data_IF_421128059034
#
_entry.id   IF_421128059034
#
_cell.length_a   1.000
_cell.length_b   1.000
_cell.length_c   1.000
_cell.angle_alpha   90.00
_cell.angle_beta   90.00
_cell.angle_gamma   90.00
#
_symmetry.space_group_name_H-M   'P 1'
#
loop_
_entity.id
_entity.type
_entity.pdbx_description
1 polymer ?
#
# COMPACT_ATOMS: atom_id res chain seq x y z
N UNK A 1 -10.69 2.66 5.14
CA UNK A 1 -11.54 2.31 3.89
C UNK A 1 -10.87 3.31 2.59
N UNK A 2 -10.01 4.18 2.66
CA UNK A 2 -9.27 5.62 2.26
C UNK A 2 -8.30 5.13 1.09
N UNK A 3 -7.27 4.16 1.57
CA UNK A 3 -6.38 3.61 0.34
C UNK A 3 -6.34 3.64 -0.58
N UNK A 4 -7.53 2.76 -0.83
CA UNK A 4 -7.90 2.17 -1.83
C UNK A 4 -8.89 3.17 -2.51
N UNK A 5 -9.71 4.14 -2.42
CA UNK A 5 -9.85 5.26 -2.80
C UNK A 5 -8.98 6.16 -3.27
N UNK A 6 -7.85 6.77 -2.68
CA UNK A 6 -6.86 7.56 -3.04
C UNK A 6 -6.30 6.72 -4.28
N UNK A 7 -6.12 5.45 -4.21
CA UNK A 7 -5.76 4.69 -5.09
C UNK A 7 -6.43 5.12 -6.45
N UNK A 8 -7.17 5.04 -6.27
CA UNK A 8 -8.17 4.58 -7.52
C UNK A 8 -8.44 6.03 -7.99
N UNK A 9 -8.50 7.12 -7.69
CA UNK A 9 -8.13 8.80 -8.00
C UNK A 9 -7.20 8.88 -8.26
N UNK A 10 -5.80 8.11 -8.26
CA UNK A 10 -4.34 8.51 -8.53
C UNK A 10 -4.05 7.75 -9.40
N UNK A 11 -3.86 7.09 -10.77
CA UNK A 11 -3.89 6.25 -12.01
C UNK A 11 -2.34 6.27 -11.69
N UNK A 12 -1.68 7.29 -11.81
CA UNK A 12 0.06 6.81 -11.79
C UNK A 12 0.27 6.53 -10.42
N UNK A 13 -0.06 6.70 -9.52
CA UNK A 13 0.11 6.62 -7.91
C UNK A 13 0.08 4.49 -8.28
N UNK A 14 -1.36 4.01 -8.25
CA UNK A 14 -1.75 2.79 -8.54
C UNK A 14 -0.81 2.16 -9.55
N UNK A 15 -0.57 2.82 -11.03
CA UNK A 15 0.70 2.05 -11.50
C UNK A 15 2.15 1.82 -11.07
N UNK A 16 2.53 2.59 -10.22
CA UNK A 16 3.96 2.62 -9.42
C UNK A 16 3.39 1.17 -8.48
N UNK A 17 2.47 1.35 -7.70
CA UNK A 17 2.37 0.27 -6.88
C UNK A 17 2.39 -1.28 -7.15
N UNK A 18 1.61 -0.90 -8.64
CA UNK A 18 1.30 -2.41 -9.28
C UNK A 18 2.36 -2.84 -9.72
N UNK A 19 3.34 -1.55 -10.18
CA UNK A 19 4.95 -2.13 -10.91
C UNK A 19 5.95 -2.90 -9.57
N UNK A 20 5.76 -2.51 -8.54
CA UNK A 20 6.45 -2.92 -7.22
C UNK A 20 5.81 -4.15 -6.95
N UNK A 21 4.52 -4.70 -7.36
CA UNK A 21 4.14 -5.97 -6.62
C UNK A 21 4.35 -6.67 -7.43
N UNK A 22 4.56 -6.68 -8.77
CA UNK A 22 4.99 -7.30 -10.20
C UNK A 22 6.35 -8.02 -10.27
N UNK A 23 7.19 -6.37 -9.82
CA UNK A 23 8.81 -7.18 -9.55
C UNK A 23 8.91 -7.62 -8.10
N UNK A 24 8.07 -7.87 -7.27
CA UNK A 24 8.50 -8.56 -6.17
C UNK A 24 7.94 -10.15 -6.40
N UNK A 25 6.78 -10.32 -7.02
CA UNK A 25 6.11 -11.12 -7.08
C UNK A 25 6.21 -12.09 -7.98
N UNK A 26 6.79 -11.50 -9.47
CA UNK A 26 6.48 -12.07 -11.10
C UNK A 26 5.21 -12.72 -11.51
N UNK A 27 5.06 -13.46 -11.83
CA UNK A 27 4.13 -13.97 -12.24
C UNK A 27 3.44 -15.08 -11.81
N UNK A 28 4.06 -15.52 -10.31
CA UNK A 28 3.66 -16.54 -9.73
C UNK A 28 3.41 -15.91 -8.10
N UNK A 29 1.81 -15.58 -8.25
CA UNK A 29 1.36 -14.96 -6.63
C UNK A 29 1.53 -16.00 -5.80
N UNK A 30 1.78 -17.33 -5.96
CA UNK A 30 1.77 -18.22 -4.75
C UNK A 30 2.77 -18.55 -3.69
N UNK A 31 3.61 -17.83 -4.20
CA UNK A 31 4.73 -18.01 -3.24
C UNK A 31 4.68 -16.52 -2.29
N UNK A 32 3.49 -16.81 -1.36
CA UNK A 32 3.16 -15.60 -0.52
C UNK A 32 4.09 -15.88 0.69
N UNK A 33 5.29 -15.21 1.41
CA UNK A 33 6.17 -15.47 2.13
C UNK A 33 6.06 -14.01 2.45
N UNK A 34 6.22 -14.04 4.13
CA UNK A 34 6.16 -13.07 5.11
C UNK A 34 7.71 -11.75 4.50
N UNK A 35 8.77 -12.73 4.05
CA UNK A 35 9.81 -11.52 3.16
C UNK A 35 9.34 -10.90 2.14
N UNK A 36 8.25 -11.28 0.89
CA UNK A 36 8.15 -10.05 0.39
C UNK A 36 7.05 -9.16 0.60
N UNK A 37 6.04 -9.35 2.04
CA UNK A 37 5.42 -8.33 2.40
C UNK A 37 6.09 -7.20 2.98
N UNK A 38 7.66 -7.35 3.11
CA UNK A 38 8.63 -6.58 3.81
C UNK A 38 9.05 -5.82 2.53
N UNK A 39 9.01 -6.27 1.35
CA UNK A 39 9.56 -5.60 0.24
C UNK A 39 8.79 -4.49 0.11
N UNK A 40 7.57 -4.31 0.04
CA UNK A 40 6.12 -3.52 -0.36
C UNK A 40 6.13 -2.73 0.20
N UNK A 41 7.31 -1.60 -0.22
CA UNK A 41 8.25 -0.32 0.63
C UNK A 41 7.21 0.67 0.08
N UNK A 42 6.80 0.77 -1.29
CA UNK A 42 5.89 2.15 -2.07
C UNK A 42 4.65 1.39 -1.69
N UNK A 43 3.69 0.40 -1.33
CA UNK A 43 2.81 0.16 -1.25
C UNK A 43 2.39 0.33 0.95
N UNK A 44 3.47 0.18 1.25
CA UNK A 44 3.59 0.68 2.87
C UNK A 44 3.06 2.24 2.86
N UNK A 45 4.37 2.91 2.04
CA UNK A 45 3.93 4.57 2.23
C UNK A 45 2.48 4.69 1.40
N UNK A 46 2.04 4.24 0.66
CA UNK A 46 0.80 4.55 0.33
C UNK A 46 -0.54 4.23 1.27
N UNK A 47 -0.29 3.23 2.42
CA UNK A 47 -1.08 3.20 3.01
C UNK A 47 -1.06 4.29 4.37
N UNK A 48 0.49 4.43 4.64
CA UNK A 48 0.85 5.04 5.56
C UNK A 48 0.85 6.73 5.54
N UNK A 49 0.23 7.28 3.78
CA UNK A 49 -0.16 8.22 3.59
C UNK A 49 -1.08 8.70 3.74
N UNK A 50 -1.88 7.56 3.34
CA UNK A 50 -3.64 7.22 3.42
C UNK A 50 -3.63 7.91 5.29
N UNK A 51 -3.17 6.61 5.93
CA UNK A 51 -3.31 7.34 7.66
C UNK A 51 -3.26 8.47 7.65
N UNK A 52 -1.87 9.32 7.63
CA UNK A 52 -1.65 10.69 7.62
C UNK A 52 -2.86 11.73 7.66
N UNK A 53 -3.08 11.12 5.82
CA UNK A 53 -4.32 12.23 5.82
C UNK A 53 -6.02 12.18 6.64
N UNK A 54 -6.25 10.60 6.66
CA UNK A 54 -7.28 10.13 7.37
C UNK A 54 -6.80 9.29 8.42
N UNK A 55 -6.46 9.68 9.74
CA UNK A 55 -6.15 8.64 10.56
C UNK A 55 -7.61 7.98 11.21
N UNK A 56 -7.14 6.76 11.65
CA UNK A 56 -8.22 5.95 11.95
C UNK A 56 -9.00 6.48 13.56
N UNK A 57 -7.94 7.22 14.23
CA UNK A 57 -8.24 7.57 15.04
C UNK A 57 -7.85 9.03 15.49
N UNK A 58 -8.49 10.06 15.41
CA UNK A 58 -8.34 11.26 16.11
C UNK A 58 -7.99 12.05 17.01
N UNK A 59 -8.40 11.40 18.33
CA UNK A 59 -7.36 12.03 19.62
C UNK A 59 -7.03 10.81 20.04
N UNK A 60 -6.16 10.87 20.60
CA UNK A 60 -5.98 9.99 21.93
C UNK A 60 -5.90 10.63 22.91
N UNK A 61 -7.07 10.26 23.98
CA UNK A 61 -7.30 10.77 25.39
C UNK A 61 -6.92 10.27 26.22
N UNK A 62 -5.76 10.85 27.16
CA UNK A 62 -4.97 10.09 27.71
C UNK A 62 -5.93 9.89 29.41
#
# INVERSE_FOLDING_TARGET
MWTLHLLGNHSEIQQKAYEEIISIFGEDTRQRSEYYLREMKYVDCCIKEALRLYPPVSLFAR
#
